data_IF_671290034496
#
_entry.id   IF_671290034496
#
_cell.length_a   1.000
_cell.length_b   1.000
_cell.length_c   1.000
_cell.angle_alpha   90.00
_cell.angle_beta   90.00
_cell.angle_gamma   90.00
#
_symmetry.space_group_name_H-M   'P 1'
#
loop_
_entity.id
_entity.type
_entity.pdbx_description
1 polymer ?
#
# COMPACT_ATOMS: atom_id res chain seq x y z
N UNK A 1 17.24 14.62 -19.81
CA UNK A 1 15.67 15.04 -20.60
C UNK A 1 15.25 16.02 -19.40
N UNK A 2 14.26 17.19 -19.91
CA UNK A 2 13.22 17.51 -18.68
C UNK A 2 11.81 16.99 -18.98
N UNK A 3 10.94 17.33 -18.16
CA UNK A 3 9.31 17.25 -18.16
C UNK A 3 8.85 18.31 -19.44
N UNK A 4 9.34 19.68 -19.33
CA UNK A 4 8.72 20.32 -20.58
C UNK A 4 9.24 20.01 -21.95
N UNK A 5 10.77 19.66 -21.88
CA UNK A 5 11.39 18.55 -23.23
C UNK A 5 10.36 17.64 -23.33
N UNK A 6 10.20 16.55 -22.54
CA UNK A 6 9.52 15.41 -23.28
C UNK A 6 8.31 15.71 -23.83
N UNK A 7 7.50 17.23 -23.18
CA UNK A 7 6.31 17.40 -23.32
C UNK A 7 5.76 17.66 -24.86
N UNK A 8 6.96 18.84 -25.29
CA UNK A 8 7.06 19.44 -26.24
C UNK A 8 7.37 18.17 -27.53
N UNK A 9 8.06 17.07 -27.07
CA UNK A 9 8.44 16.14 -28.15
C UNK A 9 7.04 15.62 -28.67
N UNK A 10 6.01 15.07 -27.61
CA UNK A 10 4.82 14.59 -27.45
C UNK A 10 3.64 15.51 -28.57
N UNK A 11 3.89 16.81 -27.81
CA UNK A 11 2.82 17.60 -28.91
C UNK A 11 3.96 17.24 -30.21
N UNK A 12 5.08 17.48 -30.37
CA UNK A 12 5.52 17.73 -32.12
C UNK A 12 5.53 16.38 -32.49
N UNK A 13 5.41 15.43 -31.87
CA UNK A 13 5.20 13.83 -32.37
C UNK A 13 4.31 13.13 -31.97
N UNK A 14 2.69 13.01 -32.25
CA UNK A 14 1.80 12.49 -31.44
C UNK A 14 2.16 10.59 -31.77
N UNK A 15 2.85 10.38 -32.77
CA UNK A 15 2.52 8.97 -33.52
C UNK A 15 3.47 8.57 -32.03
N UNK A 16 4.47 9.04 -31.67
CA UNK A 16 5.54 8.88 -30.42
C UNK A 16 4.63 8.56 -29.19
N UNK A 17 3.80 9.20 -29.31
CA UNK A 17 3.40 9.24 -27.85
C UNK A 17 2.96 7.76 -26.72
N UNK A 18 2.62 6.46 -27.70
CA UNK A 18 2.31 5.23 -26.91
C UNK A 18 3.64 4.89 -26.45
N UNK A 19 4.73 5.07 -27.03
CA UNK A 19 6.31 3.87 -26.94
C UNK A 19 6.67 4.93 -25.74
N UNK A 20 6.40 6.55 -25.64
CA UNK A 20 7.10 7.18 -24.84
C UNK A 20 6.30 7.26 -23.60
N UNK A 21 5.00 6.96 -23.14
CA UNK A 21 4.33 6.63 -22.65
C UNK A 21 4.08 5.13 -21.74
N UNK A 22 4.77 4.39 -22.75
CA UNK A 22 4.79 3.10 -21.70
C UNK A 22 5.41 2.51 -21.24
N UNK A 23 5.34 2.12 -20.07
CA UNK A 23 5.92 1.42 -19.00
C UNK A 23 7.26 0.91 -18.88
N UNK A 24 7.87 0.15 -19.82
CA UNK A 24 8.62 -0.55 -20.32
C UNK A 24 9.57 0.11 -21.52
N UNK A 25 9.49 1.08 -21.87
CA UNK A 25 10.42 1.88 -22.39
C UNK A 25 11.31 2.56 -22.11
N UNK A 26 13.02 2.81 -22.40
CA UNK A 26 13.83 3.60 -22.06
C UNK A 26 13.75 5.14 -22.83
N UNK A 27 13.77 6.40 -22.54
CA UNK A 27 13.95 7.48 -23.55
C UNK A 27 15.46 7.54 -23.68
N UNK A 28 15.81 7.54 -25.15
CA UNK A 28 17.12 8.23 -25.11
C UNK A 28 17.54 9.43 -25.75
N UNK A 29 18.53 10.05 -26.50
CA UNK A 29 18.56 10.96 -27.27
C UNK A 29 19.47 10.05 -28.73
N UNK A 30 18.92 10.68 -29.94
CA UNK A 30 19.35 9.51 -30.79
C UNK A 30 20.02 11.22 -31.83
N UNK A 31 20.24 11.57 -31.96
CA UNK A 31 20.93 13.08 -32.65
C UNK A 31 20.26 13.91 -32.19
N UNK A 32 19.78 15.07 -32.77
CA UNK A 32 18.61 16.23 -32.38
C UNK A 32 17.46 15.63 -31.48
N UNK A 33 17.33 14.25 -32.02
CA UNK A 33 15.62 13.90 -31.80
C UNK A 33 15.88 13.26 -30.07
N UNK A 34 14.62 12.02 -29.56
CA UNK A 34 14.72 11.23 -28.83
C UNK A 34 13.65 9.86 -29.34
N UNK A 35 14.39 9.34 -28.86
CA UNK A 35 14.01 7.56 -29.29
C UNK A 35 13.54 6.58 -28.10
N UNK A 36 12.19 6.21 -28.14
CA UNK A 36 11.88 5.07 -27.26
C UNK A 36 12.63 3.88 -27.13
N UNK A 37 12.90 3.11 -26.74
CA UNK A 37 13.87 1.61 -26.17
C UNK A 37 13.31 0.65 -25.62
N UNK A 38 12.32 -0.27 -26.19
CA UNK A 38 12.14 -1.27 -25.43
C UNK A 38 12.90 -1.75 -24.20
N UNK A 39 12.76 -2.13 -23.23
CA UNK A 39 13.16 -2.76 -21.94
C UNK A 39 13.79 -4.10 -22.73
N UNK A 40 13.79 -4.28 -22.98
CA UNK A 40 14.25 -6.01 -23.51
C UNK A 40 15.62 -5.63 -24.37
N UNK A 41 15.49 -4.41 -25.35
CA UNK A 41 16.36 -4.24 -25.70
C UNK A 41 17.79 -2.94 -25.13
N UNK A 42 17.14 -2.16 -23.92
CA UNK A 42 17.77 -1.48 -23.27
C UNK A 42 19.07 -1.98 -22.39
N UNK A 43 18.18 -2.73 -21.90
CA UNK A 43 18.17 -3.67 -20.61
C UNK A 43 18.63 -5.29 -20.98
N UNK A 44 19.21 -5.37 -23.18
CA UNK A 44 19.43 -7.06 -23.10
C UNK A 44 20.68 -7.83 -22.22
N UNK A 45 21.50 -6.65 -22.04
CA UNK A 45 22.64 -7.55 -21.67
C UNK A 45 22.46 -8.15 -19.44
N UNK A 46 21.02 -7.51 -19.18
CA UNK A 46 20.67 -7.84 -17.86
C UNK A 46 19.70 -9.15 -18.03
N UNK A 47 18.90 -8.58 -19.05
CA UNK A 47 17.75 -8.62 -19.15
C UNK A 47 17.80 -10.94 -19.70
N UNK A 48 18.70 -11.31 -20.54
CA UNK A 48 19.16 -12.04 -21.29
C UNK A 48 19.66 -13.38 -19.87
N UNK A 49 20.78 -13.07 -19.24
CA UNK A 49 20.72 -13.91 -18.45
C UNK A 49 19.95 -14.38 -17.03
N UNK A 50 19.39 -13.27 -16.88
CA UNK A 50 18.26 -13.23 -15.72
C UNK A 50 17.40 -14.33 -16.67
N UNK A 51 16.93 -14.47 -18.26
CA UNK A 51 15.70 -15.20 -18.30
C UNK A 51 16.15 -16.61 -18.48
N UNK A 52 17.40 -16.75 -18.73
CA UNK A 52 18.03 -18.01 -18.53
C UNK A 52 17.88 -18.55 -16.96
N UNK A 53 18.45 -18.20 -16.10
CA UNK A 53 18.61 -18.43 -14.32
C UNK A 53 16.75 -18.58 -14.32
N UNK A 54 16.10 -17.92 -14.90
CA UNK A 54 14.22 -18.53 -14.91
C UNK A 54 14.04 -19.48 -15.44
N UNK A 55 15.24 -20.01 -16.67
CA UNK A 55 14.38 -21.03 -17.15
C UNK A 55 15.31 -22.34 -16.21
N UNK A 56 16.51 -22.12 -15.69
CA UNK A 56 17.19 -23.30 -14.82
C UNK A 56 16.11 -23.31 -13.27
N UNK A 57 16.17 -22.37 -12.82
CA UNK A 57 14.93 -22.42 -11.69
C UNK A 57 13.32 -22.90 -12.14
N UNK A 58 12.95 -22.57 -13.47
CA UNK A 58 11.94 -23.86 -14.30
C UNK A 58 11.95 -25.01 -14.25
N UNK A 59 13.71 -25.87 -14.34
CA UNK A 59 13.55 -26.35 -14.90
C UNK A 59 13.82 -28.04 -13.65
N UNK A 60 13.85 -27.23 -12.41
CA UNK A 60 14.49 -27.87 -11.11
C UNK A 60 13.13 -27.30 -10.19
N UNK A 61 12.01 -26.96 -10.22
CA UNK A 61 11.00 -26.86 -9.52
C UNK A 61 9.77 -28.50 -9.93
N UNK A 62 9.40 -28.61 -8.80
CA UNK A 62 8.40 -29.99 -9.42
C UNK A 62 6.79 -29.17 -9.01
N UNK A 63 6.99 -27.78 -8.72
CA UNK A 63 5.45 -27.32 -8.76
C UNK A 63 5.25 -26.52 -10.38
N UNK A 64 4.38 -27.02 -11.18
CA UNK A 64 3.36 -26.92 -11.99
C UNK A 64 3.20 -24.89 -12.23
N UNK A 65 2.57 -24.38 -11.63
CA UNK A 65 2.36 -23.26 -11.76
C UNK A 65 3.45 -22.15 -11.42
N UNK A 66 4.12 -22.89 -10.94
CA UNK A 66 5.53 -21.68 -10.40
C UNK A 66 6.23 -21.93 -11.69
N UNK A 67 6.69 -23.35 -12.15
CA UNK A 67 7.54 -23.85 -13.50
C UNK A 67 6.82 -22.86 -14.91
N UNK A 68 5.57 -22.91 -14.74
CA UNK A 68 4.95 -22.18 -15.88
C UNK A 68 4.89 -20.83 -15.82
N UNK A 69 4.84 -19.88 -14.64
CA UNK A 69 5.00 -18.41 -14.76
C UNK A 69 6.47 -18.42 -14.79
N UNK A 70 7.88 -19.18 -14.34
CA UNK A 70 9.16 -18.49 -14.50
C UNK A 70 9.70 -18.70 -15.99
N UNK A 71 8.97 -19.99 -17.15
CA UNK A 71 8.90 -19.95 -18.20
C UNK A 71 8.06 -18.90 -18.99
N UNK A 72 7.04 -18.30 -18.81
CA UNK A 72 6.17 -17.28 -19.32
C UNK A 72 7.57 -15.71 -18.82
N UNK A 73 7.81 -15.63 -18.13
CA UNK A 73 8.86 -14.43 -17.30
C UNK A 73 10.01 -14.43 -17.82
N UNK A 74 10.78 -15.47 -18.60
CA UNK A 74 11.74 -15.61 -19.07
C UNK A 74 11.52 -15.45 -20.55
N UNK A 75 10.58 -15.58 -21.42
CA UNK A 75 9.83 -14.87 -22.41
C UNK A 75 9.34 -13.54 -22.51
N UNK A 76 9.03 -13.16 -21.37
CA UNK A 76 8.71 -11.76 -21.06
C UNK A 76 9.46 -11.08 -21.07
N UNK A 77 10.92 -11.35 -20.19
CA UNK A 77 12.10 -10.26 -20.55
C UNK A 77 12.80 -9.79 -21.82
N UNK A 78 12.46 -11.07 -22.87
CA UNK A 78 13.19 -10.72 -23.70
C UNK A 78 12.34 -10.43 -24.77
N UNK A 79 11.06 -10.65 -24.93
CA UNK A 79 9.79 -10.20 -25.88
C UNK A 79 9.36 -8.41 -25.37
N UNK A 80 9.58 -7.88 -23.92
CA UNK A 80 9.15 -6.56 -23.65
C UNK A 80 6.94 -6.87 -23.14
N UNK A 81 6.83 -7.90 -23.58
CA UNK A 81 5.80 -8.53 -23.46
C UNK A 81 5.04 -8.84 -21.85
N UNK A 82 5.08 -8.40 -20.84
CA UNK A 82 4.55 -9.24 -19.63
C UNK A 82 3.20 -9.68 -19.32
N UNK A 83 2.14 -9.46 -20.48
CA UNK A 83 0.71 -10.18 -20.11
C UNK A 83 0.74 -11.37 -19.71
N UNK A 84 0.93 -12.55 -20.17
CA UNK A 84 1.36 -13.69 -20.04
C UNK A 84 1.68 -13.82 -19.13
N UNK A 85 2.81 -13.57 -18.35
CA UNK A 85 3.82 -14.16 -17.60
C UNK A 85 2.78 -13.46 -16.47
N UNK A 86 2.18 -12.27 -16.22
CA UNK A 86 1.51 -11.19 -14.96
C UNK A 86 0.00 -12.55 -15.08
N UNK A 87 -0.56 -12.84 -16.23
CA UNK A 87 -1.64 -14.28 -15.98
C UNK A 87 -1.18 -15.12 -15.54
N UNK A 88 -0.35 -15.72 -15.64
CA UNK A 88 0.33 -16.88 -15.07
C UNK A 88 0.56 -16.30 -13.27
N UNK A 89 1.44 -15.24 -13.30
CA UNK A 89 1.96 -14.75 -12.01
C UNK A 89 0.26 -14.58 -11.39
N UNK A 90 -0.74 -14.35 -11.71
CA UNK A 90 -1.99 -14.46 -10.86
C UNK A 90 -2.44 -15.88 -10.69
N UNK A 91 -2.72 -16.86 -11.28
CA UNK A 91 -2.44 -17.84 -11.20
C UNK A 91 -1.98 -18.93 -10.01
N UNK A 92 -0.76 -18.28 -10.24
CA UNK A 92 0.33 -19.34 -9.54
C UNK A 92 -0.06 -19.34 -8.22
N UNK A 93 0.23 -21.12 -7.64
CA UNK A 93 -0.47 -21.89 -6.06
C UNK A 93 0.99 -22.64 -6.15
N UNK A 94 1.83 -21.76 -5.41
CA UNK A 94 3.12 -21.83 -4.83
C UNK A 94 3.52 -22.01 -3.06
N UNK A 95 4.08 -22.40 -2.78
CA UNK A 95 4.94 -22.22 -1.56
C UNK A 95 5.85 -21.84 -1.71
N UNK A 96 6.49 -21.46 -2.92
CA UNK A 96 7.60 -20.02 -3.14
C UNK A 96 6.86 -19.19 -3.94
N UNK A 97 6.17 -18.07 -3.59
CA UNK A 97 5.52 -16.67 -4.10
C UNK A 97 6.95 -16.02 -5.04
N UNK A 98 7.21 -16.19 -6.65
CA UNK A 98 8.38 -15.19 -6.53
C UNK A 98 7.66 -14.34 -7.32
N UNK A 99 8.27 -13.00 -7.01
CA UNK A 99 8.01 -11.74 -8.04
C UNK A 99 9.09 -11.18 -8.54
N UNK A 100 9.03 -10.76 -10.27
CA UNK A 100 9.77 -10.35 -10.86
C UNK A 100 9.88 -9.70 -11.99
N UNK A 101 9.93 -8.02 -12.31
CA UNK A 101 9.89 -7.30 -13.36
C UNK A 101 10.01 -5.61 -13.36
N UNK A 102 9.36 -5.58 -14.22
CA UNK A 102 9.24 -4.24 -14.17
C UNK A 102 7.92 -3.86 -13.65
N UNK A 103 7.77 -3.53 -12.13
CA UNK A 103 6.41 -3.56 -11.24
C UNK A 103 6.81 -1.91 -10.38
N UNK A 104 7.35 -2.00 -10.18
CA UNK A 104 7.53 -0.25 -9.49
C UNK A 104 6.93 1.01 -10.19
N UNK A 105 6.13 1.28 -10.21
CA UNK A 105 5.72 2.57 -10.96
C UNK A 105 5.52 4.15 -10.31
N UNK A 106 5.74 3.94 -8.63
CA UNK A 106 5.62 5.64 -8.22
C UNK A 106 7.42 5.77 -7.87
N UNK A 107 7.93 5.80 -8.40
CA UNK A 107 9.44 6.34 -8.12
C UNK A 107 9.63 7.33 -9.65
N UNK A 108 9.42 7.16 -10.32
CA UNK A 108 9.27 8.28 -11.56
C UNK A 108 8.30 9.47 -11.34
N UNK A 109 9.38 10.24 -10.66
CA UNK A 109 8.75 11.28 -10.51
C UNK A 109 8.50 12.07 -11.32
N UNK A 110 8.74 11.71 -12.64
CA UNK A 110 8.39 12.79 -13.98
C UNK A 110 7.57 12.65 -14.32
N UNK A 111 7.03 11.43 -14.48
CA UNK A 111 5.44 11.60 -15.87
C UNK A 111 4.78 9.50 -14.82
N UNK A 112 5.40 9.62 -14.13
CA UNK A 112 4.83 8.08 -13.49
C UNK A 112 4.38 6.99 -14.64
N UNK A 113 5.02 7.10 -15.80
CA UNK A 113 5.54 6.60 -17.08
C UNK A 113 6.18 5.32 -16.77
N UNK A 114 7.14 5.04 -16.06
CA UNK A 114 8.06 4.15 -16.34
C UNK A 114 8.09 3.22 -14.89
N UNK A 115 8.49 2.00 -15.04
CA UNK A 115 8.60 1.07 -14.14
C UNK A 115 9.80 0.69 -13.97
N UNK A 116 10.43 0.82 -12.81
CA UNK A 116 11.31 -0.05 -12.08
C UNK A 116 11.45 -1.66 -12.00
N UNK A 117 12.82 -2.08 -12.79
CA UNK A 117 12.78 -3.92 -12.04
C UNK A 117 13.24 -3.45 -10.40
N UNK A 118 12.51 -4.85 -10.11
CA UNK A 118 11.96 -5.51 -8.61
C UNK A 118 11.98 -6.57 -8.66
N UNK A 119 12.68 -7.42 -7.35
CA UNK A 119 12.64 -9.02 -7.33
C UNK A 119 12.40 -9.10 -5.95
N UNK A 120 11.29 -10.10 -6.33
CA UNK A 120 10.56 -10.26 -4.12
C UNK A 120 10.85 -11.89 -4.34
N UNK A 121 11.60 -12.84 -3.59
CA UNK A 121 11.72 -14.35 -3.32
C UNK A 121 11.14 -14.82 -1.66
N UNK A 122 10.06 -15.55 -1.79
CA UNK A 122 9.21 -15.09 -0.40
C UNK A 122 8.76 -16.71 -0.31
N UNK A 123 8.25 -17.45 0.84
CA UNK A 123 7.58 -18.06 1.20
C UNK A 123 6.37 -17.99 1.54
N UNK A 124 5.58 -18.71 1.56
CA UNK A 124 4.11 -18.32 1.80
C UNK A 124 3.40 -19.07 2.95
N UNK A 125 3.09 -18.00 3.95
CA UNK A 125 2.43 -18.95 5.01
C UNK A 125 1.54 -19.50 5.19
N UNK A 126 1.21 -20.21 4.61
CA UNK A 126 -0.40 -20.70 4.88
C UNK A 126 -1.20 -21.16 5.41
N UNK A 127 -0.50 -21.09 7.03
CA UNK A 127 -1.78 -21.12 8.06
C UNK A 127 -2.11 -19.49 7.99
N UNK A 128 -1.41 -18.63 7.97
CA UNK A 128 -1.87 -16.75 8.21
C UNK A 128 -2.81 -16.50 7.10
N UNK A 129 -2.62 -16.90 5.80
CA UNK A 129 -3.13 -16.81 4.45
C UNK A 129 -4.50 -17.63 4.58
N UNK A 130 -4.96 -18.49 5.68
CA UNK A 130 -5.91 -19.27 5.51
C UNK A 130 -6.95 -18.47 5.98
N UNK A 131 -5.97 -18.01 7.38
CA UNK A 131 -7.27 -17.08 8.12
C UNK A 131 -7.49 -15.68 7.57
N UNK A 132 -6.51 -14.94 6.46
CA UNK A 132 -7.39 -14.04 5.75
C UNK A 132 -8.45 -14.49 4.50
N UNK A 133 -8.80 -15.40 4.65
CA UNK A 133 -10.19 -15.73 3.60
C UNK A 133 -11.14 -15.89 4.82
N UNK A 134 -11.45 -16.05 6.01
CA UNK A 134 -12.40 -15.70 7.39
C UNK A 134 -12.74 -14.20 6.89
N UNK A 135 -11.88 -13.57 7.34
CA UNK A 135 -12.30 -12.08 6.65
C UNK A 135 -12.80 -11.59 5.27
N UNK A 136 -12.14 -12.24 4.22
CA UNK A 136 -12.72 -11.96 2.91
C UNK A 136 -14.79 -12.41 2.70
N UNK A 137 -14.41 -13.48 3.36
CA UNK A 137 -16.12 -14.35 3.45
C UNK A 137 -17.09 -13.32 4.44
N UNK A 138 -16.53 -11.82 5.19
CA UNK A 138 -17.56 -11.24 5.97
C UNK A 138 -16.89 -9.58 5.37
N UNK A 139 -16.34 -9.54 4.35
CA UNK A 139 -16.15 -8.21 3.62
C UNK A 139 -17.62 -7.62 3.66
N UNK A 140 -18.95 -8.18 2.95
CA UNK A 140 -20.40 -8.20 2.96
C UNK A 140 -20.83 -7.33 4.45
N UNK A 141 -20.27 -8.23 5.33
CA UNK A 141 -21.55 -7.48 6.74
C UNK A 141 -20.42 -6.31 6.80
N UNK A 142 -18.83 -6.24 6.89
CA UNK A 142 -18.34 -5.26 7.27
C UNK A 142 -18.69 -3.80 6.50
N UNK A 143 -18.90 -4.51 5.36
CA UNK A 143 -19.74 -3.24 4.13
C UNK A 143 -21.20 -3.16 4.81
N UNK A 144 -22.12 -3.09 5.61
CA UNK A 144 -23.58 -3.49 6.05
C UNK A 144 -22.82 -1.94 7.20
N UNK A 145 -22.03 -2.63 8.00
CA UNK A 145 -21.23 -2.13 9.66
C UNK A 145 -21.07 -0.93 9.40
N UNK A 146 -20.67 -0.12 8.05
CA UNK A 146 -20.24 0.97 7.63
C UNK A 146 -21.07 2.38 8.28
N UNK A 147 -20.36 3.10 8.50
CA UNK A 147 -21.22 3.97 9.35
C UNK A 147 -21.92 5.04 8.79
N UNK A 148 -22.54 4.82 7.57
CA UNK A 148 -23.00 5.51 6.28
C UNK A 148 -24.28 5.00 6.47
N UNK A 149 -25.31 6.41 5.41
CA UNK A 149 -26.35 5.41 4.82
C UNK A 149 -26.07 4.38 3.78
N UNK A 150 -27.33 3.32 3.61
CA UNK A 150 -27.26 2.42 3.22
C UNK A 150 -26.85 2.16 1.37
N UNK A 151 -27.89 3.63 1.18
CA UNK A 151 -27.73 4.34 -0.45
C UNK A 151 -26.10 4.73 -0.49
N UNK A 152 -25.52 4.59 0.19
CA UNK A 152 -24.25 5.30 -0.15
C UNK A 152 -22.97 3.48 -0.11
N UNK A 153 -23.54 2.90 0.52
CA UNK A 153 -22.98 1.37 0.48
C UNK A 153 -22.48 0.70 -0.62
N UNK A 154 -21.34 -0.12 -1.18
CA UNK A 154 -21.26 -0.68 -2.28
C UNK A 154 -21.89 -2.41 -2.12
N UNK A 155 -23.38 -2.87 -2.11
CA UNK A 155 -23.82 -3.99 -2.01
C UNK A 155 -23.26 -4.75 -3.16
N UNK A 156 -22.87 -4.26 -4.29
CA UNK A 156 -22.64 -5.09 -5.61
C UNK A 156 -20.95 -5.16 -5.78
N UNK A 157 -20.60 -5.29 -4.58
CA UNK A 157 -19.02 -5.99 -4.77
C UNK A 157 -18.77 -7.63 -5.33
N UNK A 158 -17.76 -7.46 -6.61
CA UNK A 158 -17.20 -8.74 -6.88
C UNK A 158 -16.43 -9.48 -5.46
N UNK A 159 -16.32 -10.45 -5.92
CA UNK A 159 -15.00 -11.30 -5.33
C UNK A 159 -13.66 -10.64 -5.17
N UNK A 160 -13.29 -10.45 -3.66
CA UNK A 160 -12.10 -9.38 -3.56
C UNK A 160 -10.92 -10.40 -4.15
N UNK A 161 -10.14 -9.43 -4.13
CA UNK A 161 -8.85 -9.87 -4.78
C UNK A 161 -7.69 -11.12 -3.74
N UNK A 162 -7.13 -11.91 -4.51
CA UNK A 162 -6.66 -13.17 -3.57
C UNK A 162 -5.75 -12.46 -2.99
N UNK A 163 -5.75 -12.42 -1.36
CA UNK A 163 -4.85 -12.38 -0.02
C UNK A 163 -3.73 -13.53 0.21
N UNK A 164 -2.15 -12.92 -0.19
CA UNK A 164 -1.04 -13.93 0.42
C UNK A 164 -0.33 -13.61 1.39
N UNK A 165 -0.26 -14.01 2.55
CA UNK A 165 0.87 -14.07 3.26
C UNK A 165 1.71 -14.85 3.40
N UNK A 166 3.22 -13.94 3.22
CA UNK A 166 4.82 -14.50 2.88
C UNK A 166 5.89 -13.81 4.19
N UNK A 167 6.76 -14.59 4.12
CA UNK A 167 7.96 -14.45 4.39
C UNK A 167 8.90 -13.95 3.84
N UNK A 168 9.76 -12.97 3.52
CA UNK A 168 10.49 -12.27 2.83
C UNK A 168 11.53 -13.16 3.12
N UNK A 169 12.47 -13.75 1.64
CA UNK A 169 13.67 -14.59 1.63
C UNK A 169 14.81 -13.93 1.18
N UNK A 170 14.51 -12.67 0.34
CA UNK A 170 15.13 -12.20 -0.62
C UNK A 170 14.62 -11.11 -1.71
N UNK A 171 15.33 -9.86 -1.71
CA UNK A 171 14.51 -8.88 -2.69
C UNK A 171 16.25 -8.36 -3.86
N UNK A 172 16.03 -7.76 -4.54
CA UNK A 172 16.70 -7.71 -5.42
C UNK A 172 15.75 -5.59 -6.45
N UNK A 173 16.87 -5.28 -6.80
CA UNK A 173 16.40 -4.22 -7.75
C UNK A 173 15.95 -3.04 -6.49
N UNK A 174 15.14 -2.53 -7.64
CA UNK A 174 13.96 -1.27 -6.67
C UNK A 174 13.86 -1.50 -5.46
N UNK A 175 13.15 -2.81 -5.37
CA UNK A 175 12.92 -3.60 -3.88
C UNK A 175 13.82 -3.21 -2.77
N UNK A 176 15.04 -3.12 -2.78
CA UNK A 176 16.28 -2.74 -2.08
C UNK A 176 16.21 -1.71 -1.85
N UNK A 177 15.65 -0.43 -2.56
CA UNK A 177 16.29 0.88 -2.44
C UNK A 177 14.95 1.57 -1.64
N UNK A 178 15.13 2.67 -1.37
CA UNK A 178 14.61 3.26 -0.31
C UNK A 178 13.76 2.98 0.98
N UNK A 179 12.38 3.06 0.93
CA UNK A 179 11.20 2.59 1.77
C UNK A 179 11.11 1.27 1.47
N UNK A 180 11.26 -0.31 2.44
CA UNK A 180 11.24 -0.96 2.18
C UNK A 180 9.63 -1.92 2.05
N UNK A 181 9.34 -2.23 1.20
CA UNK A 181 7.99 -2.75 0.84
C UNK A 181 6.92 -3.64 2.39
N UNK A 182 5.87 -3.29 2.93
CA UNK A 182 5.37 -3.88 3.40
C UNK A 182 4.21 -4.60 3.11
N UNK A 183 3.80 -4.29 2.09
CA UNK A 183 2.66 -5.59 0.97
C UNK A 183 2.48 -4.61 -0.03
N UNK A 184 1.79 -5.28 -1.81
CA UNK A 184 1.90 -5.06 -2.84
C UNK A 184 0.56 -5.55 -3.19
N UNK A 185 -0.22 -4.56 -4.18
CA UNK A 185 -1.22 -5.84 -5.00
C UNK A 185 -0.56 -5.48 -6.80
N UNK A 186 -0.56 -6.44 -7.19
CA UNK A 186 -0.67 -6.85 -8.75
C UNK A 186 -1.02 -7.60 -9.38
N UNK A 187 -1.21 -7.74 -10.96
CA UNK A 187 -0.49 -6.55 -11.36
C UNK A 187 -0.76 -5.41 -11.88
N UNK A 188 0.37 -4.65 -12.39
CA UNK A 188 -0.38 -3.43 -12.46
C UNK A 188 -1.52 -3.54 -13.99
N UNK A 189 -1.65 -4.19 -14.67
CA UNK A 189 -2.18 -4.35 -15.80
C UNK A 189 -3.53 -4.70 -15.38
N UNK A 190 -4.62 -3.24 -15.86
CA UNK A 190 -5.63 -3.38 -15.85
C UNK A 190 -6.68 -4.05 -16.40
N UNK A 191 -6.43 -4.55 -17.55
CA UNK A 191 -6.93 -5.80 -17.92
C UNK A 191 -6.84 -7.55 -17.66
N UNK A 192 -5.73 -7.21 -16.83
CA UNK A 192 -5.58 -8.32 -16.01
C UNK A 192 -6.57 -8.37 -15.39
N UNK A 193 -6.14 -7.32 -14.10
CA UNK A 193 -6.89 -6.54 -12.99
C UNK A 193 -8.27 -7.37 -13.34
N UNK A 194 -9.22 -6.59 -14.15
CA UNK A 194 -10.85 -7.14 -14.98
C UNK A 194 -10.84 -8.45 -15.47
N UNK A 195 -9.93 -9.37 -15.88
CA UNK A 195 -10.31 -10.63 -16.46
C UNK A 195 -9.86 -11.77 -15.39
N UNK A 196 -8.79 -11.72 -14.74
CA UNK A 196 -8.31 -12.66 -14.15
C UNK A 196 -8.05 -11.96 -12.45
N UNK A 197 -8.40 -10.85 -11.92
CA UNK A 197 -8.20 -10.40 -10.64
C UNK A 197 -6.84 -9.78 -10.54
N UNK A 198 -6.26 -9.92 -9.30
CA UNK A 198 -4.82 -9.23 -9.27
C UNK A 198 -4.62 -10.34 -7.33
N UNK A 199 -3.30 -9.88 -6.81
CA UNK A 199 -2.91 -10.67 -5.53
C UNK A 199 -2.50 -9.32 -4.88
N UNK A 200 -2.95 -9.30 -3.42
CA UNK A 200 -2.23 -8.69 -2.37
C UNK A 200 -1.39 -9.71 -1.80
N UNK A 201 0.08 -9.35 -1.56
CA UNK A 201 0.61 -10.28 -0.79
C UNK A 201 1.26 -9.19 0.19
N UNK A 202 0.98 -9.79 1.61
CA UNK A 202 1.24 -8.96 2.48
C UNK A 202 3.37 -9.97 3.20
N UNK A 203 4.27 -8.89 3.48
CA UNK A 203 5.66 -9.73 3.76
C UNK A 203 5.67 -9.12 5.16
N UNK A 204 4.91 -10.25 6.25
CA UNK A 204 5.02 -10.44 7.43
C UNK A 204 6.18 -10.25 8.56
N UNK A 205 7.34 -10.68 7.68
CA UNK A 205 8.84 -10.87 8.21
C UNK A 205 9.33 -9.01 8.14
N UNK A 206 9.02 -8.82 7.19
CA UNK A 206 9.06 -7.25 7.13
C UNK A 206 8.49 -6.04 8.11
N UNK A 207 7.49 -6.22 7.74
CA UNK A 207 6.61 -5.55 8.71
C UNK A 207 6.63 -6.15 10.27
N UNK A 208 7.07 -7.48 10.63
CA UNK A 208 7.55 -7.55 12.18
C UNK A 208 8.68 -6.43 12.27
N UNK A 209 9.90 -6.45 11.28
CA UNK A 209 10.97 -5.56 11.93
C UNK A 209 10.45 -4.37 11.33
N UNK A 210 9.70 -3.74 10.97
CA UNK A 210 9.57 -2.26 11.02
C UNK A 210 8.64 -1.84 12.26
N UNK A 211 8.01 -2.68 12.46
CA UNK A 211 7.02 -2.42 14.09
C UNK A 211 8.27 -2.57 14.79
N UNK A 212 8.83 -3.38 15.11
CA UNK A 212 9.77 -3.73 16.41
C UNK A 212 11.60 -2.73 16.27
N UNK A 213 11.78 -1.87 14.74
CA UNK A 213 12.81 -1.08 15.02
C UNK A 213 12.27 -0.10 14.55
N UNK A 214 11.05 -0.20 13.99
CA UNK A 214 10.74 2.17 14.24
C UNK A 214 9.18 2.74 14.69
N UNK A 215 8.57 1.25 14.47
CA UNK A 215 6.94 1.64 15.18
C UNK A 215 6.91 1.13 16.57
N UNK A 216 7.28 0.14 17.20
CA UNK A 216 7.24 0.15 18.48
C UNK A 216 8.03 1.18 19.01
N UNK A 217 9.25 1.54 19.10
CA UNK A 217 10.52 2.66 19.57
C UNK A 217 9.41 3.83 19.74
N UNK A 218 8.82 4.20 18.46
CA UNK A 218 7.89 5.47 17.95
C UNK A 218 7.09 5.64 19.37
N UNK A 219 6.20 4.88 19.01
CA UNK A 219 5.21 4.52 20.33
C UNK A 219 5.32 4.46 21.69
N UNK A 220 6.50 3.76 22.12
CA UNK A 220 6.62 4.11 23.18
C UNK A 220 7.43 5.72 23.65
N UNK A 221 8.01 6.22 22.53
CA UNK A 221 8.41 7.52 22.78
C UNK A 221 7.05 8.44 22.92
N UNK A 222 6.08 8.37 22.29
CA UNK A 222 5.30 9.37 21.97
C UNK A 222 4.10 8.69 23.00
N UNK A 223 3.67 8.21 23.48
CA UNK A 223 2.63 7.36 24.44
C UNK A 223 3.43 7.56 26.01
N UNK A 224 2.02 7.76 26.58
CA UNK A 224 1.74 7.27 27.86
C UNK A 224 2.66 5.94 28.20
N UNK A 225 3.44 6.26 28.99
CA UNK A 225 4.63 4.36 29.69
C UNK A 225 3.25 3.52 30.20
N UNK A 226 2.26 3.66 30.99
CA UNK A 226 1.41 3.29 31.53
C UNK A 226 0.45 2.20 30.55
N UNK A 227 0.93 2.37 28.94
CA UNK A 227 -0.19 2.18 27.76
C UNK A 227 1.36 1.12 26.96
N UNK A 228 2.17 1.47 27.65
CA UNK A 228 3.09 0.52 26.73
C UNK A 228 3.37 -1.19 26.33
N UNK A 229 2.41 -1.59 27.61
CA UNK A 229 1.77 -2.79 27.73
C UNK A 229 0.90 -3.73 26.61
N UNK A 230 0.19 -2.48 25.95
CA UNK A 230 -0.63 -2.42 24.73
C UNK A 230 0.09 -2.19 23.56
N UNK A 231 0.81 -2.05 23.42
CA UNK A 231 1.52 -2.41 22.06
C UNK A 231 1.49 -3.76 21.23
N UNK A 232 1.41 -3.49 20.52
CA UNK A 232 0.92 -5.36 19.44
C UNK A 232 1.14 -5.26 17.99
N UNK A 233 2.50 -6.12 17.88
CA UNK A 233 2.35 -6.48 16.62
C UNK A 233 1.08 -6.82 15.83
N UNK A 234 0.38 -7.98 16.20
CA UNK A 234 -0.51 -8.47 15.40
C UNK A 234 -1.45 -7.39 15.57
N UNK A 235 -1.90 -6.68 16.14
CA UNK A 235 -2.45 -5.29 16.23
C UNK A 235 -2.60 -4.52 14.85
N UNK A 236 -0.80 -4.07 14.82
CA UNK A 236 -0.57 -3.54 13.44
C UNK A 236 -0.34 -4.06 12.62
N UNK A 237 -0.46 -5.60 12.20
CA UNK A 237 -0.01 -6.50 11.42
C UNK A 237 -1.69 -6.51 10.74
N UNK A 238 -2.60 -6.29 11.43
CA UNK A 238 -3.90 -6.64 11.23
C UNK A 238 -4.75 -5.35 10.33
N UNK A 239 -3.91 -3.93 11.45
CA UNK A 239 -4.53 -3.08 10.64
C UNK A 239 -3.93 -2.74 9.63
N UNK A 240 -2.97 -3.22 9.02
CA UNK A 240 -2.32 -3.38 7.49
C UNK A 240 -3.46 -3.79 6.59
N UNK A 241 -3.33 -4.92 7.21
CA UNK A 241 -4.46 -6.05 6.16
C UNK A 241 -5.49 -5.61 6.49
N UNK A 242 -6.51 -5.09 7.24
CA UNK A 242 -8.04 -4.41 7.00
C UNK A 242 -7.82 -3.02 6.26
N UNK A 243 -7.01 -2.64 6.67
CA UNK A 243 -6.20 -1.21 5.53
C UNK A 243 -6.62 -1.38 4.20
N UNK A 244 -5.82 -2.89 3.80
CA UNK A 244 -5.63 -3.14 2.16
C UNK A 244 -7.11 -3.74 1.61
N UNK A 245 -8.04 -4.21 2.79
CA UNK A 245 -9.43 -4.67 2.40
C UNK A 245 -10.59 -3.09 1.88
N UNK A 246 -9.97 -2.40 3.20
CA UNK A 246 -11.15 -1.64 3.19
C UNK A 246 -10.75 0.04 1.95
N UNK A 247 -9.56 -0.50 0.87
CA UNK A 247 -10.03 0.06 0.11
C UNK A 247 -10.93 -0.53 -0.92
N UNK A 248 -11.50 -1.40 -1.11
CA UNK A 248 -12.72 -1.94 -1.41
C UNK A 248 -14.01 -1.91 -1.03
N UNK A 249 -14.05 -1.44 0.41
CA UNK A 249 -15.10 -1.29 0.98
C UNK A 249 -15.55 0.63 0.88
N UNK A 250 -16.98 0.58 0.77
CA UNK A 250 -17.58 2.32 0.69
C UNK A 250 -17.81 2.53 -0.60
N UNK A 251 -18.08 3.59 -1.03
CA UNK A 251 -18.47 4.01 -2.54
C UNK A 251 -17.41 4.45 -3.32
N UNK A 252 -16.63 3.43 -4.48
CA UNK A 252 -16.01 3.77 -5.43
C UNK A 252 -16.68 4.32 -6.50
N UNK A 253 -18.10 3.98 -7.15
CA UNK A 253 -18.71 4.49 -8.51
C UNK A 253 -19.79 5.26 -7.47
N UNK A 254 -19.71 6.79 -8.31
CA UNK A 254 -20.92 7.79 -7.38
C UNK A 254 -21.76 8.47 -8.78
N UNK A 255 -22.99 8.59 -8.11
CA UNK A 255 -23.44 10.21 -8.89
C UNK A 255 -22.83 11.50 -8.35
N UNK A 256 -21.95 11.86 -9.63
CA UNK A 256 -21.61 12.77 -9.07
C UNK A 256 -22.28 14.50 -8.81
N UNK A 257 -21.73 15.48 -8.27
CA UNK A 257 -22.40 16.70 -8.50
C UNK A 257 -22.94 17.35 -9.72
N UNK A 258 -22.30 16.71 -10.79
CA UNK A 258 -22.54 16.66 -12.18
C UNK A 258 -23.79 16.00 -12.67
N UNK A 259 -24.07 14.82 -11.94
CA UNK A 259 -25.40 13.93 -12.27
C UNK A 259 -24.82 12.72 -12.77
N UNK A 260 -23.60 12.27 -13.12
CA UNK A 260 -22.99 11.27 -13.72
C UNK A 260 -22.26 10.50 -12.78
N UNK A 261 -22.46 9.60 -13.47
CA UNK A 261 -21.60 7.93 -12.57
C UNK A 261 -20.91 8.00 -13.32
N UNK A 262 -19.51 8.00 -12.51
CA UNK A 262 -18.20 7.72 -12.39
C UNK A 262 -17.51 7.95 -11.12
N UNK A 263 -16.03 7.34 -10.82
CA UNK A 263 -15.40 6.87 -10.25
C UNK A 263 -15.31 8.34 -9.27
N UNK A 264 -15.33 8.15 -7.70
CA UNK A 264 -15.25 9.36 -7.30
C UNK A 264 -13.76 9.82 -6.95
N UNK A 265 -12.96 9.10 -7.12
CA UNK A 265 -11.46 10.38 -7.64
C UNK A 265 -11.45 11.05 -8.49
N UNK A 266 -12.15 11.36 -9.37
CA UNK A 266 -12.54 11.88 -10.50
C UNK A 266 -13.39 12.92 -10.34
N UNK A 267 -13.97 13.11 -8.70
CA UNK A 267 -14.54 14.42 -8.81
C UNK A 267 -13.54 14.97 -7.50
N UNK A 268 -13.00 14.05 -6.31
CA UNK A 268 -11.96 14.36 -5.54
C UNK A 268 -10.62 15.27 -6.18
N UNK A 269 -10.61 14.44 -7.27
CA UNK A 269 -8.57 15.53 -7.63
C UNK A 269 -7.49 14.88 -7.11
N UNK A 270 -6.93 16.26 -6.89
CA UNK A 270 -5.61 16.12 -6.34
C UNK A 270 -6.21 15.53 -4.58
N UNK A 271 -7.17 15.48 -4.12
CA UNK A 271 -6.75 15.36 -2.71
C UNK A 271 -7.55 14.04 -2.66
N UNK A 272 -7.83 12.83 -3.65
CA UNK A 272 -8.24 12.12 -3.43
C UNK A 272 -7.26 11.13 -2.37
N UNK A 273 -6.17 11.23 -2.98
CA UNK A 273 -5.49 9.96 -2.72
C UNK A 273 -5.01 10.02 -0.58
N UNK A 274 -4.90 11.27 -0.18
CA UNK A 274 -5.19 11.34 0.79
C UNK A 274 -6.61 11.12 1.63
N UNK A 275 -7.76 11.03 1.12
CA UNK A 275 -8.81 11.06 0.97
C UNK A 275 -8.79 9.36 1.85
N UNK A 276 -8.51 8.55 0.32
CA UNK A 276 -8.66 7.65 0.20
C UNK A 276 -7.42 6.64 1.37
N UNK A 277 -6.45 7.01 1.39
CA UNK A 277 -5.47 6.36 2.33
C UNK A 277 -5.78 6.40 3.84
N UNK A 278 -6.47 7.82 4.30
CA UNK A 278 -6.96 8.03 5.43
C UNK A 278 -8.69 7.13 5.33
N UNK A 279 -8.92 6.82 4.79
CA UNK A 279 -10.54 6.33 4.32
C UNK A 279 -10.24 4.69 5.05
N UNK A 280 -8.40 4.44 3.97
CA UNK A 280 -8.38 2.74 4.62
C UNK A 280 -7.81 2.71 5.87
N UNK A 281 -7.29 3.55 6.41
CA UNK A 281 -6.63 2.98 7.93
C UNK A 281 -8.33 3.68 8.51
N UNK A 282 -8.81 4.54 8.60
CA UNK A 282 -9.84 4.59 9.54
C UNK A 282 -11.08 3.78 9.84
N UNK A 283 -11.17 3.08 8.42
CA UNK A 283 -12.25 2.30 7.88
C UNK A 283 -12.05 0.66 8.53
N UNK A 284 -10.27 0.75 8.15
CA UNK A 284 -9.79 -0.53 8.71
C UNK A 284 -9.98 -1.04 10.30
N UNK A 285 -9.60 0.20 10.86
CA UNK A 285 -9.81 0.10 12.64
C UNK A 285 -11.17 -0.52 12.53
N UNK A 286 -12.61 0.51 12.26
CA UNK A 286 -14.06 -0.26 12.39
C UNK A 286 -14.08 -1.14 11.75
N UNK A 287 -13.40 -1.60 10.77
CA UNK A 287 -13.72 -3.40 10.34
C UNK A 287 -13.40 -4.30 11.57
N UNK A 288 -11.60 -3.83 11.60
CA UNK A 288 -11.47 -4.99 12.77
C UNK A 288 -12.03 -4.33 14.06
N UNK A 289 -12.99 -3.72 14.56
CA UNK A 289 -13.92 -3.47 15.64
C UNK A 289 -15.04 -4.22 16.11
N UNK A 290 -15.57 -4.25 14.53
CA UNK A 290 -16.52 -5.48 13.90
C UNK A 290 -15.90 -6.69 14.10
N UNK A 291 -14.36 -6.67 13.83
CA UNK A 291 -14.12 -8.58 13.71
C UNK A 291 -13.48 -8.85 14.99
N UNK A 292 -13.11 -7.83 15.93
CA UNK A 292 -13.31 -8.67 17.78
C UNK A 292 -14.52 -8.37 17.87
N UNK A 293 -15.62 -7.71 17.82
CA UNK A 293 -16.65 -7.90 18.52
C UNK A 293 -18.05 -9.18 17.94
N UNK A 294 -17.18 -9.60 16.52
CA UNK A 294 -17.77 -10.72 16.60
C UNK A 294 -16.83 -12.03 16.83
N UNK A 295 -15.54 -11.75 16.93
CA UNK A 295 -14.59 -12.57 17.76
C UNK A 295 -14.21 -13.72 16.83
N UNK A 296 -14.14 -12.68 15.26
CA UNK A 296 -13.26 -13.83 14.41
C UNK A 296 -11.62 -13.36 14.30
N UNK A 297 -11.24 -11.79 15.17
CA UNK A 297 -9.97 -11.29 15.72
C UNK A 297 -9.93 -12.31 17.64
N UNK A 298 -8.83 -12.43 17.69
CA UNK A 298 -8.89 -13.11 19.46
C UNK A 298 -7.57 -12.97 19.57
N UNK A 299 -6.65 -12.50 18.54
CA UNK A 299 -5.22 -12.36 18.84
C UNK A 299 -5.27 -11.13 19.70
N UNK A 300 -5.58 -9.92 19.93
CA UNK A 300 -5.70 -8.96 20.63
C UNK A 300 -7.05 -8.14 20.61
N UNK A 301 -7.42 -7.26 21.90
CA UNK A 301 -8.82 -6.16 21.65
C UNK A 301 -8.30 -5.16 21.00
N UNK A 302 -9.40 -3.81 21.66
CA UNK A 302 -9.29 -2.73 20.95
C UNK A 302 -8.47 -1.73 21.43
N UNK A 303 -8.44 -2.03 23.05
CA UNK A 303 -7.50 -1.19 23.33
C UNK A 303 -5.90 -1.62 23.07
N UNK A 304 -5.72 -2.53 22.56
CA UNK A 304 -4.04 -2.78 22.07
C UNK A 304 -4.46 -2.04 20.24
N UNK A 305 -5.10 -2.55 19.52
CA UNK A 305 -5.54 -1.96 18.16
C UNK A 305 -5.30 0.07 18.37
N UNK A 306 -6.22 0.10 19.85
CA UNK A 306 -6.03 2.04 19.43
C UNK A 306 -4.49 2.33 19.87
N UNK A 307 -4.26 1.59 20.85
CA UNK A 307 -2.85 2.17 21.41
C UNK A 307 -1.88 1.97 20.34
N UNK A 308 -1.38 1.07 19.60
CA UNK A 308 -0.98 0.37 18.75
C UNK A 308 -1.15 1.48 17.24
N UNK A 309 -2.39 1.80 17.04
CA UNK A 309 -2.82 2.70 15.77
C UNK A 309 -1.94 4.03 16.45
N UNK A 310 -2.38 4.84 17.73
CA UNK A 310 -2.03 6.30 17.87
C UNK A 310 -0.88 6.63 18.04
N UNK A 311 -0.08 5.50 18.18
CA UNK A 311 1.48 5.15 19.01
C UNK A 311 2.21 5.34 16.91
N UNK A 312 1.42 4.81 16.34
CA UNK A 312 2.34 4.84 14.95
C UNK A 312 2.05 5.67 13.63
N UNK A 313 1.01 6.41 13.87
CA UNK A 313 1.08 7.62 12.95
C UNK A 313 2.06 8.28 12.97
N UNK A 314 2.53 8.62 14.13
CA UNK A 314 4.16 9.40 13.85
C UNK A 314 5.21 8.57 13.21
N UNK A 315 5.16 7.67 12.84
CA UNK A 315 5.88 6.59 11.79
C UNK A 315 5.70 6.95 10.25
N UNK A 316 4.28 7.41 9.65
CA UNK A 316 3.74 7.76 8.85
C UNK A 316 4.34 9.22 8.64
N UNK A 317 3.93 9.96 9.60
CA UNK A 317 4.20 11.71 9.45
C UNK A 317 5.67 11.93 8.69
N UNK A 318 6.61 11.07 9.66
CA UNK A 318 7.99 10.81 9.35
C UNK A 318 8.68 10.59 7.61
N UNK A 319 7.83 10.27 6.74
CA UNK A 319 8.06 10.53 5.63
C UNK A 319 7.29 11.64 5.02
N UNK A 320 6.89 12.25 5.32
CA UNK A 320 6.52 13.61 5.06
C UNK A 320 4.37 14.14 4.73
N UNK A 321 4.21 14.95 5.48
CA UNK A 321 2.91 15.03 6.06
C UNK A 321 2.25 15.68 4.54
N UNK A 322 2.51 15.81 3.53
CA UNK A 322 2.82 15.97 1.81
C UNK A 322 2.40 15.11 1.19
N UNK A 323 2.63 13.75 1.30
CA UNK A 323 2.57 12.32 0.71
C UNK A 323 0.75 11.83 1.55
N UNK A 324 0.36 11.30 0.51
CA UNK A 324 -1.15 10.43 0.77
C UNK A 324 -1.06 9.99 2.27
N UNK A 325 0.19 8.42 2.75
CA UNK A 325 -0.29 8.34 4.16
C UNK A 325 0.63 9.37 5.01
N UNK A 326 1.31 10.28 4.77
CA UNK A 326 1.89 11.35 6.08
C UNK A 326 0.61 12.61 6.35
N UNK A 327 0.10 12.56 5.17
CA UNK A 327 -1.38 13.70 5.49
C UNK A 327 -2.16 13.12 6.55
N UNK A 328 -2.76 11.34 5.83
CA UNK A 328 -3.85 11.03 6.27
C UNK A 328 -3.58 10.64 7.85
N UNK A 329 -2.63 10.41 8.49
CA UNK A 329 -1.57 10.23 9.67
C UNK A 329 -1.60 11.50 10.51
N UNK A 330 -1.44 12.44 9.83
CA UNK A 330 -1.69 13.81 10.51
C UNK A 330 -3.37 14.35 10.64
N UNK A 331 -4.05 13.94 9.50
CA UNK A 331 -5.21 14.47 9.94
C UNK A 331 -6.01 12.89 10.79
N UNK A 332 -5.78 11.74 10.77
CA UNK A 332 -6.07 11.30 12.28
C UNK A 332 -5.55 11.87 13.38
N UNK A 333 -4.60 11.96 14.06
CA UNK A 333 -3.75 12.68 15.19
C UNK A 333 -4.61 13.73 14.99
N UNK A 334 -4.69 14.60 14.44
CA UNK A 334 -5.26 15.97 14.58
C UNK A 334 -6.79 15.87 14.76
N UNK A 335 -7.58 15.12 14.35
CA UNK A 335 -8.89 14.53 14.60
C UNK A 335 -8.96 13.54 16.17
N UNK A 336 -7.80 13.02 16.30
CA UNK A 336 -8.82 12.43 17.61
C UNK A 336 -7.88 13.12 18.62
N UNK A 337 -7.20 13.78 18.49
CA UNK A 337 -6.60 15.38 19.78
C UNK A 337 -7.61 16.14 19.94
N UNK A 338 -8.47 16.81 18.93
CA UNK A 338 -9.53 17.36 19.05
C UNK A 338 -10.96 16.60 19.50
N UNK A 339 -10.97 15.40 19.32
CA UNK A 339 -12.42 14.54 19.88
C UNK A 339 -11.56 14.12 21.21
N UNK A 340 -10.83 14.52 21.85
CA UNK A 340 -9.88 13.87 23.33
C UNK A 340 -10.04 12.53 23.11
N UNK A 341 -9.95 11.78 21.70
CA UNK A 341 -9.73 10.31 22.21
C UNK A 341 -7.87 10.25 22.04
N UNK A 342 -7.09 11.42 21.76
CA UNK A 342 -5.76 11.30 22.55
C UNK A 342 -5.45 12.63 23.52
N UNK A 343 -4.81 12.42 24.57
CA UNK A 343 -5.11 13.42 25.88
C UNK A 343 -3.87 13.34 26.22
N UNK A 344 -3.03 14.78 26.42
CA UNK A 344 -1.64 14.71 26.96
C UNK A 344 -1.96 13.97 28.43
N UNK A 345 -0.54 13.73 28.72
CA UNK A 345 -0.37 12.90 29.53
C UNK A 345 0.59 13.70 30.31
N UNK A 346 1.58 14.40 30.47
CA UNK A 346 2.57 15.34 30.97
C UNK A 346 4.13 15.01 30.26
N UNK A 347 4.95 15.65 30.05
CA UNK A 347 6.33 15.58 29.19
C UNK A 347 6.52 15.13 27.82
N UNK A 348 5.40 16.26 27.69
CA UNK A 348 5.45 16.04 26.18
C UNK A 348 4.81 14.32 25.51
N UNK A 349 3.76 13.74 26.28
CA UNK A 349 3.48 12.43 26.33
C UNK A 349 2.21 12.71 25.84
N UNK A 350 1.18 11.34 25.68
CA UNK A 350 0.17 11.28 25.12
C UNK A 350 -0.42 10.15 25.35
N UNK A 351 -1.86 10.21 25.87
CA UNK A 351 -2.54 8.82 26.39
C UNK A 351 -3.93 8.79 25.81
N UNK A 352 -4.05 7.58 25.02
CA UNK A 352 -5.43 7.30 24.56
C UNK A 352 -6.37 6.97 25.49
N UNK A 353 -7.61 7.44 25.13
CA UNK A 353 -8.96 7.20 25.78
C UNK A 353 -9.78 6.40 25.38
N UNK A 354 -10.20 5.20 25.16
CA UNK A 354 -10.21 3.60 24.67
C UNK A 354 -12.19 3.99 23.93
N UNK A 355 -12.78 4.96 24.90
CA UNK A 355 -14.21 5.03 24.77
C UNK A 355 -14.40 6.19 23.90
N UNK A 356 -13.32 6.96 23.78
CA UNK A 356 -13.66 8.29 22.64
C UNK A 356 -13.23 7.73 21.82
N UNK A 357 -12.31 7.35 21.63
CA UNK A 357 -11.12 6.63 20.39
C UNK A 357 -12.22 5.81 19.53
N UNK A 358 -12.82 4.91 20.23
CA UNK A 358 -13.68 4.67 19.42
C UNK A 358 -15.05 5.39 18.53
N UNK A 359 -15.10 6.19 19.49
CA UNK A 359 -16.55 7.27 18.56
C UNK A 359 -15.82 7.99 17.54
N UNK A 360 -14.42 8.68 17.94
CA UNK A 360 -13.53 9.42 16.75
C UNK A 360 -13.45 8.47 15.68
N UNK A 361 -13.00 7.33 15.85
CA UNK A 361 -13.06 6.77 14.62
C UNK A 361 -14.25 6.34 13.93
N UNK A 362 -15.80 5.86 14.43
CA UNK A 362 -16.69 5.84 13.78
C UNK A 362 -16.78 7.48 13.52
N UNK A 363 -16.74 8.49 14.05
CA UNK A 363 -17.03 9.68 13.36
C UNK A 363 -16.14 10.15 11.70
N UNK A 364 -14.81 9.73 12.35
CA UNK A 364 -13.78 10.18 11.19
C UNK A 364 -14.03 9.28 9.70
N UNK A 365 -14.81 7.87 9.87
CA UNK A 365 -15.09 6.75 8.77
C UNK A 365 -16.39 7.59 8.27
N UNK A 366 -17.52 7.68 9.06
CA UNK A 366 -18.41 8.61 8.23
C UNK A 366 -18.17 9.96 7.92
N UNK A 367 -17.34 10.81 8.01
CA UNK A 367 -16.79 12.03 6.92
C UNK A 367 -15.91 11.95 5.93
N UNK A 368 -15.34 10.32 5.82
CA UNK A 368 -14.18 10.36 4.88
C UNK A 368 -15.25 9.57 4.04
N UNK A 369 -15.80 8.65 4.34
CA UNK A 369 -16.85 7.72 3.72
C UNK A 369 -18.13 8.79 3.03
N UNK A 370 -18.87 9.33 3.44
CA UNK A 370 -19.60 10.68 2.98
C UNK A 370 -19.10 11.72 1.83
N UNK A 371 -17.26 11.88 1.92
CA UNK A 371 -16.95 12.41 1.07
C UNK A 371 -16.46 11.95 0.15
N UNK A 372 -16.32 10.72 0.00
CA UNK A 372 -16.15 9.92 -0.90
C UNK A 372 -17.88 9.73 -1.65
N UNK A 373 -18.44 9.12 -1.24
CA UNK A 373 -19.83 9.12 -1.45
C UNK A 373 -20.71 10.26 -2.53
N UNK A 374 -20.44 11.21 -2.06
CA UNK A 374 -20.62 12.86 -2.73
C UNK A 374 -19.97 13.23 -3.31
N UNK A 375 -18.66 12.66 -3.54
CA UNK A 375 -17.99 13.66 -4.43
C UNK A 375 -17.39 15.19 -3.98
N UNK A 376 -17.78 15.51 -2.85
CA UNK A 376 -17.76 16.96 -2.28
C UNK A 376 -16.30 17.12 -2.14
N UNK A 377 -15.80 17.69 -3.42
CA UNK A 377 -14.25 18.40 -3.22
C UNK A 377 -14.31 19.10 -1.79
N UNK A 378 -14.90 20.47 -1.67
CA UNK A 378 -15.17 21.45 -1.35
C UNK A 378 -14.98 20.84 0.32
N UNK A 379 -16.07 19.98 0.83
CA UNK A 379 -15.52 19.26 2.00
C UNK A 379 -14.17 18.38 2.22
N UNK A 380 -13.99 17.85 1.16
CA UNK A 380 -12.50 17.34 1.71
C UNK A 380 -11.36 18.03 1.67
N UNK A 381 -11.39 19.41 0.84
CA UNK A 381 -10.77 20.63 0.95
C UNK A 381 -10.42 20.91 2.29
N UNK A 382 -11.62 21.36 2.91
CA UNK A 382 -12.36 21.89 4.26
C UNK A 382 -11.38 20.72 5.40
N UNK A 383 -11.47 19.80 5.34
CA UNK A 383 -10.91 18.27 6.55
C UNK A 383 -9.74 18.27 6.11
N UNK A 384 -8.73 18.31 5.15
CA UNK A 384 -7.24 18.55 4.85
C UNK A 384 -6.57 19.51 5.34
N UNK A 385 -7.38 20.70 4.72
CA UNK A 385 -6.91 22.11 4.94
C UNK A 385 -6.82 22.57 6.64
N UNK A 386 -7.95 21.93 7.38
CA UNK A 386 -8.09 21.50 8.71
C UNK A 386 -7.32 20.85 9.72
N UNK A 387 -7.30 19.12 8.82
CA UNK A 387 -6.46 18.42 9.81
C UNK A 387 -4.71 17.79 8.87
N UNK A 388 -5.08 17.75 8.12
CA UNK A 388 -3.87 16.97 7.31
C UNK A 388 -2.74 17.97 7.03
N UNK A 389 -2.26 18.49 8.06
CA UNK A 389 -1.07 19.80 8.81
C UNK A 389 -0.50 19.52 10.01
N UNK A 390 0.73 19.82 9.63
CA UNK A 390 1.74 19.92 10.72
C UNK A 390 1.12 21.03 11.89
N UNK A 391 1.00 20.38 13.53
CA UNK A 391 0.58 21.32 14.36
C UNK A 391 1.65 21.47 15.11
N UNK A 392 2.27 22.50 16.35
CA UNK A 392 2.63 22.67 17.03
C UNK A 392 3.18 21.58 17.82
N UNK A 393 2.30 20.69 18.53
CA UNK A 393 2.35 19.27 18.60
C UNK A 393 3.06 18.46 18.07
N UNK A 394 2.56 18.04 16.75
CA UNK A 394 3.75 17.19 15.64
C UNK A 394 4.86 17.74 15.86
N UNK A 395 5.12 19.01 15.70
CA UNK A 395 6.52 19.99 15.17
C UNK A 395 7.90 19.34 16.69
N UNK A 396 6.76 19.81 17.68
CA UNK A 396 7.53 19.10 18.98
C UNK A 396 7.79 17.83 18.96
N UNK A 397 7.33 16.69 18.85
CA UNK A 397 7.40 15.40 18.71
C UNK A 397 8.61 14.89 17.77
N UNK A 398 8.20 15.06 16.85
CA UNK A 398 9.15 14.49 15.15
C UNK A 398 10.39 14.75 15.78
N UNK A 399 10.97 15.61 15.98
CA UNK A 399 12.83 16.09 16.63
C UNK A 399 12.95 15.04 17.33
N UNK A 400 12.06 14.53 18.68
CA UNK A 400 12.67 13.85 19.35
C UNK A 400 12.96 12.55 19.20
N UNK A 401 11.95 11.92 17.32
CA UNK A 401 12.40 10.74 17.03
C UNK A 401 13.89 10.54 16.07
N UNK A 402 14.71 11.44 15.96
CA UNK A 402 15.85 11.38 14.97
C UNK A 402 16.75 10.40 15.36
N UNK A 403 16.71 9.39 16.57
CA UNK A 403 17.66 8.62 16.77
C UNK A 403 17.28 6.81 15.69
N UNK A 404 15.80 6.97 15.95
CA UNK A 404 14.90 5.83 15.58
C UNK A 404 15.46 5.97 14.13
N UNK A 405 15.00 4.11 13.48
CA UNK A 405 15.48 4.57 11.79
C UNK A 405 13.83 4.64 11.19
N UNK A 406 14.33 5.43 10.32
CA UNK A 406 13.22 5.82 9.27
C UNK A 406 12.89 4.29 8.87
N UNK A 407 13.49 3.74 8.37
CA UNK A 407 12.95 2.02 8.07
C UNK A 407 13.87 1.04 8.03
N UNK A 408 13.24 0.30 7.85
CA UNK A 408 14.82 -1.14 8.20
C UNK A 408 15.53 -1.03 7.06
N UNK A 409 16.79 -1.87 7.31
CA UNK A 409 17.94 -2.20 6.04
C UNK A 409 17.88 -3.85 6.09
N UNK A 410 17.08 -4.54 5.30
CA UNK A 410 17.14 -5.88 5.52
C UNK A 410 18.74 -6.27 4.66
N UNK A 411 19.09 -7.31 5.62
CA UNK A 411 20.58 -8.16 5.17
C UNK A 411 20.11 -9.68 4.91
N UNK A 412 20.43 -10.10 3.49
CA UNK A 412 20.05 -11.39 3.19
C UNK A 412 21.50 -12.60 3.51
N UNK A 413 21.52 -12.93 4.90
CA UNK A 413 22.65 -13.86 4.57
C UNK A 413 23.05 -14.98 3.88
N UNK A 414 21.83 -15.41 3.08
CA UNK A 414 21.41 -16.73 1.96
C UNK A 414 22.33 -16.23 0.63
N UNK A 415 22.66 -14.81 0.54
CA UNK A 415 23.02 -13.98 -0.56
C UNK A 415 24.30 -13.47 -0.48
N UNK A 416 25.30 -14.18 0.09
CA UNK A 416 26.38 -14.21 0.46
C UNK A 416 27.31 -12.63 0.89
N UNK A 417 25.84 -11.73 1.58
CA UNK A 417 26.10 -10.88 2.84
C UNK A 417 26.55 -11.06 3.89
N UNK A 418 27.66 -10.42 4.66
CA UNK A 418 27.95 -10.40 5.87
C UNK A 418 26.78 -9.31 6.41
N UNK A 419 27.09 -10.33 7.61
CA UNK A 419 26.08 -9.56 8.75
C UNK A 419 26.92 -8.38 9.15
N UNK A 420 26.49 -7.21 9.70
CA UNK A 420 26.74 -6.17 10.00
C UNK A 420 27.52 -6.49 11.88
#
# INVERSE_FOLDING_TARGET
MTREEFEKWIAAHPADQEAFQNLYTVIRRSGPGLVAIPYSEAYRDALTPAADKLREAAAITANASLKKFLLARADAFLSNNYYDSDVAWVEMDSPVEVVIGPYEVYEDEMFNAKAAFEAFITVVDRPESEKLKVYLNHLSDMERNLPIPDAYKNFKRGSGSTIKVVQEIFTAGDARRGVQTAAFNLPNDERIRQSNGSKNVLLRNVMQAKFRQSGEPIARRVLDPSQDSLLSFDAYYNHTLFHELSHSLGPGIIKGPDGKMQENRIYLKAFYSTIEECKADVVGIWSLLYAIDKKLVTAFDAPKLFVTDAGLLFRSMRFGIGEAHGGGAALEWNWYREKGAIVPSGNGRFKVDYTKFREAVRMLAEELLTIEATGDYARAERLLKKYAVSTPEIEAVIPGLKDIPVDITPVFVGAGEKMP
#
